data_IF_823042920213
#
_entry.id   IF_823042920213
#
_cell.length_a   1.000
_cell.length_b   1.000
_cell.length_c   1.000
_cell.angle_alpha   90.00
_cell.angle_beta   90.00
_cell.angle_gamma   90.00
#
_symmetry.space_group_name_H-M   'P 1'
#
loop_
_entity.id
_entity.type
_entity.pdbx_description
1 polymer ?
#
# COMPACT_ATOMS: atom_id res chain seq x y z
N UNK A 1 -1.40 1.92 -0.92
CA UNK A 1 -0.75 2.97 -0.63
C UNK A 1 -1.45 4.14 -1.62
N UNK A 2 -2.04 5.56 -1.77
CA UNK A 2 -2.80 5.97 -3.01
C UNK A 2 -1.81 7.38 -2.75
N UNK A 3 -0.60 7.48 -3.13
CA UNK A 3 0.41 8.13 -3.37
C UNK A 3 -0.09 9.70 -4.16
N UNK A 4 -1.36 9.64 -5.52
CA UNK A 4 -1.75 10.54 -5.61
C UNK A 4 -3.22 10.82 -5.38
N UNK A 5 -3.60 10.55 -3.77
CA UNK A 5 -4.63 10.86 -3.57
C UNK A 5 -6.07 10.14 -4.41
N UNK A 6 -6.31 9.65 -4.90
CA UNK A 6 -7.02 8.76 -6.14
C UNK A 6 -7.84 7.77 -4.98
N UNK A 7 -9.09 8.51 -4.52
CA UNK A 7 -9.99 7.56 -3.57
C UNK A 7 -11.07 6.97 -4.07
N UNK A 8 -10.95 6.98 -5.45
CA UNK A 8 -12.13 6.47 -6.44
C UNK A 8 -12.41 5.02 -6.28
N UNK A 9 -11.97 4.30 -5.45
CA UNK A 9 -11.95 2.40 -5.34
C UNK A 9 -12.45 2.41 -3.33
N UNK A 10 -12.17 3.71 -2.59
CA UNK A 10 -12.10 3.41 -1.02
C UNK A 10 -13.66 2.89 -0.85
N UNK A 11 -13.97 2.17 -0.17
CA UNK A 11 -15.16 1.73 0.59
C UNK A 11 -15.31 2.91 1.12
N UNK A 12 -17.13 3.02 1.05
CA UNK A 12 -17.45 4.51 2.21
C UNK A 12 -17.26 4.39 3.22
N UNK A 13 -17.30 2.94 4.27
CA UNK A 13 -17.41 2.61 5.35
C UNK A 13 -15.81 3.07 5.71
N UNK A 14 -15.26 3.38 4.78
CA UNK A 14 -13.37 3.38 5.27
C UNK A 14 -13.38 4.87 5.36
N UNK A 15 -13.80 5.87 4.89
CA UNK A 15 -14.05 7.23 5.50
C UNK A 15 -14.65 7.96 6.15
N UNK A 16 -15.58 6.76 6.82
CA UNK A 16 -16.27 7.13 8.37
C UNK A 16 -15.36 6.49 9.48
N UNK A 17 -14.15 5.69 9.15
CA UNK A 17 -13.72 5.03 10.56
C UNK A 17 -12.45 5.97 10.28
N UNK A 18 -12.03 6.64 9.16
CA UNK A 18 -11.07 7.98 9.12
C UNK A 18 -11.55 8.86 9.99
N UNK A 19 -12.52 9.34 9.78
CA UNK A 19 -13.18 10.59 11.11
C UNK A 19 -13.23 10.46 12.37
N UNK A 20 -14.11 8.89 12.32
CA UNK A 20 -13.76 8.76 13.85
C UNK A 20 -12.68 8.37 14.29
N UNK A 21 -11.55 7.52 13.92
CA UNK A 21 -10.24 8.03 14.11
C UNK A 21 -9.76 8.91 14.46
N UNK A 22 -9.81 9.84 13.72
CA UNK A 22 -9.25 11.16 13.93
C UNK A 22 -9.94 11.87 15.48
N UNK A 23 -11.28 11.78 15.69
CA UNK A 23 -12.35 12.62 16.62
C UNK A 23 -11.68 10.95 17.76
N UNK A 24 -11.61 9.89 18.20
CA UNK A 24 -10.70 9.30 18.60
C UNK A 24 -9.33 9.88 19.28
N UNK A 25 -8.27 10.26 18.02
CA UNK A 25 -6.88 10.79 18.67
C UNK A 25 -7.13 11.92 19.35
N UNK A 26 -8.06 13.14 19.26
CA UNK A 26 -8.41 14.11 19.94
C UNK A 26 -8.50 13.93 21.39
N UNK A 27 -8.98 12.75 22.02
CA UNK A 27 -8.83 12.32 23.56
C UNK A 27 -7.39 11.96 23.73
N UNK A 28 -6.69 11.76 23.13
CA UNK A 28 -5.31 11.11 23.57
C UNK A 28 -4.16 11.90 23.71
N UNK A 29 -4.41 12.90 23.32
CA UNK A 29 -3.41 14.46 23.73
C UNK A 29 -2.38 14.02 23.26
N UNK A 30 -1.43 13.08 22.15
CA UNK A 30 -0.68 12.91 21.41
C UNK A 30 0.32 11.92 21.27
N UNK A 31 -0.65 10.40 22.23
CA UNK A 31 -0.25 9.43 22.72
C UNK A 31 -0.47 8.44 21.65
N UNK A 32 0.64 8.69 20.45
CA UNK A 32 -0.15 7.75 19.49
C UNK A 32 -0.01 6.60 19.94
N UNK A 33 0.94 5.88 20.23
CA UNK A 33 1.00 4.67 20.19
C UNK A 33 -0.22 3.75 21.06
N UNK A 34 -0.49 4.27 21.78
CA UNK A 34 -1.25 4.00 23.00
C UNK A 34 -2.99 3.59 22.61
N UNK A 35 -2.97 5.27 21.64
CA UNK A 35 -4.36 5.16 20.67
C UNK A 35 -4.35 4.54 19.74
N UNK A 36 -3.33 4.19 18.75
CA UNK A 36 -3.51 3.09 17.78
C UNK A 36 -3.54 1.70 18.26
N UNK A 37 -2.95 0.90 19.22
CA UNK A 37 -3.01 0.29 19.50
C UNK A 37 -4.56 -0.22 20.17
N UNK A 38 -5.16 0.94 20.91
CA UNK A 38 -6.27 0.46 21.27
C UNK A 38 -7.38 0.64 20.27
N UNK A 39 -7.68 1.64 19.51
CA UNK A 39 -8.01 1.54 18.57
C UNK A 39 -8.65 0.74 17.77
N UNK A 40 -7.84 -0.82 17.59
CA UNK A 40 -8.36 -2.29 17.30
C UNK A 40 -9.78 -2.62 18.10
N UNK A 41 -10.04 -2.49 19.34
CA UNK A 41 -10.56 -2.82 20.04
C UNK A 41 -11.63 -1.85 20.46
N UNK A 42 -11.69 -0.66 20.42
CA UNK A 42 -12.66 0.47 19.98
C UNK A 42 -13.94 0.57 18.90
N UNK A 43 -12.61 0.71 17.35
CA UNK A 43 -13.49 0.13 15.98
C UNK A 43 -13.97 -1.31 16.40
N UNK A 44 -13.97 -2.32 16.65
CA UNK A 44 -15.00 -3.59 16.87
C UNK A 44 -16.04 -3.45 17.73
N UNK A 45 -15.84 -2.52 18.81
CA UNK A 45 -17.05 -2.20 19.59
C UNK A 45 -18.09 -1.06 19.38
N UNK A 46 -17.70 -0.37 18.41
CA UNK A 46 -18.20 0.22 17.11
C UNK A 46 -18.89 -0.33 16.03
N UNK A 47 -18.33 -1.04 15.50
CA UNK A 47 -18.94 -1.57 14.60
C UNK A 47 -19.79 -2.59 15.19
N UNK A 48 -20.20 -3.23 16.14
CA UNK A 48 -20.65 -4.18 16.88
C UNK A 48 -21.93 -3.32 17.21
N UNK A 49 -21.93 -2.52 17.90
CA UNK A 49 -22.97 -1.07 18.23
C UNK A 49 -23.69 -0.15 16.91
N UNK A 50 -22.94 -0.26 16.06
CA UNK A 50 -23.11 0.96 14.85
C UNK A 50 -23.46 -0.08 13.51
N UNK A 51 -24.10 -1.18 13.79
CA UNK A 51 -24.25 -2.03 12.70
C UNK A 51 -24.97 -1.74 11.53
N UNK A 52 -24.00 -1.62 10.40
CA UNK A 52 -24.15 -0.57 9.49
C UNK A 52 -24.80 -1.25 8.31
N UNK A 53 -26.40 -0.15 8.32
CA UNK A 53 -27.30 -0.11 7.27
C UNK A 53 -26.30 -0.70 6.15
N UNK A 54 -26.97 -1.28 5.23
CA UNK A 54 -25.49 -2.07 3.88
C UNK A 54 -25.49 -1.00 3.01
N UNK A 55 -26.33 0.17 3.20
CA UNK A 55 -26.19 1.07 2.66
C UNK A 55 -25.97 2.59 3.10
N UNK A 56 -25.42 2.74 4.72
CA UNK A 56 -25.63 3.22 5.56
C UNK A 56 -25.12 4.65 5.05
N UNK A 57 -26.03 5.78 5.46
CA UNK A 57 -25.73 6.94 5.11
C UNK A 57 -25.30 8.04 4.58
N UNK A 58 -24.32 7.33 3.09
CA UNK A 58 -23.49 7.95 2.18
C UNK A 58 -25.01 7.60 0.77
N UNK A 59 -25.63 8.41 1.40
CA UNK A 59 -26.57 8.75 0.57
C UNK A 59 -26.14 10.58 -0.43
N UNK A 60 -26.33 10.29 -1.67
CA UNK A 60 -25.75 11.35 -2.82
C UNK A 60 -25.26 12.89 -2.14
N UNK A 61 -26.24 13.19 -0.99
CA UNK A 61 -26.21 14.42 -0.95
C UNK A 61 -26.09 14.60 0.46
N UNK A 62 -25.07 14.10 1.09
CA UNK A 62 -24.64 14.29 2.18
C UNK A 62 -23.02 14.82 2.04
N UNK A 63 -22.83 16.06 0.87
CA UNK A 63 -21.39 16.34 0.91
C UNK A 63 -20.68 16.48 1.97
N UNK A 64 -20.85 17.46 2.99
CA UNK A 64 -20.16 17.65 4.39
C UNK A 64 -19.68 16.09 4.86
N UNK A 65 -20.08 15.44 5.04
CA UNK A 65 -19.92 14.08 5.62
C UNK A 65 -18.26 13.67 4.56
N UNK A 66 -18.99 13.31 3.28
CA UNK A 66 -18.19 13.37 2.08
C UNK A 66 -16.98 14.01 2.44
N UNK A 67 -16.41 15.34 2.34
CA UNK A 67 -15.97 16.11 2.44
C UNK A 67 -15.15 16.03 3.78
N UNK A 68 -15.50 15.54 5.20
CA UNK A 68 -14.97 15.28 6.31
C UNK A 68 -14.30 14.46 5.99
N UNK A 69 -15.21 13.01 5.74
CA UNK A 69 -13.95 11.81 5.22
C UNK A 69 -12.92 11.88 4.35
N UNK A 70 -13.24 12.76 3.28
CA UNK A 70 -11.98 12.76 2.49
C UNK A 70 -10.87 13.48 2.89
N UNK A 71 -11.37 14.08 3.91
CA UNK A 71 -9.93 15.82 4.23
C UNK A 71 -9.21 14.76 5.75
N UNK A 72 -10.30 13.95 6.52
CA UNK A 72 -9.65 13.15 7.45
C UNK A 72 -8.75 11.78 6.92
N UNK A 73 -9.87 11.13 5.69
CA UNK A 73 -8.19 10.11 5.27
C UNK A 73 -6.86 10.98 4.35
N UNK A 74 -6.83 12.12 4.16
CA UNK A 74 -5.72 12.32 3.47
C UNK A 74 -4.97 13.12 4.54
N UNK A 75 -5.52 13.67 5.43
CA UNK A 75 -4.73 14.09 6.64
C UNK A 75 -3.77 13.09 7.38
N UNK A 76 -4.62 11.77 7.44
CA UNK A 76 -3.96 10.92 8.29
C UNK A 76 -2.77 9.80 7.58
N UNK A 77 -2.83 9.75 5.76
CA UNK A 77 -2.39 9.00 5.31
C UNK A 77 -1.11 10.05 4.32
N UNK A 78 -1.50 11.37 4.49
CA UNK A 78 -0.99 12.39 3.73
C UNK A 78 0.89 12.22 3.94
N UNK A 79 2.12 12.84 3.53
CA UNK A 79 3.05 12.91 4.05
C UNK A 79 3.35 13.63 5.20
N UNK A 80 4.34 12.68 6.17
CA UNK A 80 4.06 13.26 7.55
C UNK A 80 2.95 13.21 8.50
N UNK A 81 1.96 12.80 7.77
CA UNK A 81 0.68 12.26 8.46
C UNK A 81 0.57 10.90 9.51
N UNK A 82 -0.12 10.54 10.50
CA UNK A 82 0.35 9.71 11.81
C UNK A 82 0.31 8.50 11.23
N UNK A 83 -0.60 7.61 10.00
CA UNK A 83 -0.30 7.04 9.58
C UNK A 83 0.38 6.62 8.67
N UNK A 84 0.57 7.48 7.92
CA UNK A 84 1.90 7.56 7.06
C UNK A 84 3.35 6.83 7.61
N UNK A 85 3.38 8.19 8.50
CA UNK A 85 4.38 7.39 9.43
C UNK A 85 4.46 6.12 10.11
N UNK A 86 3.69 5.38 10.51
CA UNK A 86 3.22 4.18 11.07
C UNK A 86 3.73 3.41 9.67
N UNK A 87 3.12 3.57 8.71
CA UNK A 87 3.27 2.80 7.49
C UNK A 87 4.65 2.54 7.15
N UNK A 88 5.42 3.81 7.21
CA UNK A 88 6.83 3.62 7.25
C UNK A 88 8.06 3.35 7.76
N UNK A 89 7.13 2.81 8.74
CA UNK A 89 8.68 1.88 9.47
C UNK A 89 8.14 0.05 9.11
N UNK A 90 7.51 0.04 7.50
CA UNK A 90 7.35 -1.43 7.49
C UNK A 90 8.07 -1.37 5.96
N UNK A 91 8.65 -1.72 5.55
CA UNK A 91 9.88 -1.72 4.32
C UNK A 91 8.79 -2.32 3.04
N UNK A 92 8.68 -1.47 1.79
CA UNK A 92 8.10 -2.22 0.94
C UNK A 92 8.55 -3.30 0.02
N UNK A 93 9.75 -3.61 0.20
CA UNK A 93 10.04 -5.08 -0.20
C UNK A 93 10.89 -5.85 1.06
N UNK A 94 10.51 -7.07 1.56
CA UNK A 94 10.69 -7.68 2.53
C UNK A 94 11.43 -8.40 1.55
N UNK A 95 12.85 -9.17 2.83
CA UNK A 95 13.76 -10.23 2.32
C UNK A 95 13.67 -11.38 3.78
N UNK A 96 13.10 -12.36 3.62
CA UNK A 96 12.65 -13.22 4.62
C UNK A 96 13.46 -14.52 4.28
N UNK A 97 14.32 -14.83 4.94
CA UNK A 97 15.49 -16.04 4.09
C UNK A 97 16.08 -16.13 2.56
N UNK A 98 15.34 -16.74 1.93
CA UNK A 98 15.48 -17.20 0.83
C UNK A 98 14.48 -16.31 -0.37
N UNK A 99 13.61 -15.87 0.46
CA UNK A 99 12.03 -15.57 -0.50
C UNK A 99 11.91 -13.54 0.13
N UNK A 100 11.41 -13.28 -1.42
CA UNK A 100 10.94 -11.81 -1.84
C UNK A 100 9.63 -11.50 -1.75
N UNK A 101 9.29 -10.98 -0.54
CA UNK A 101 8.10 -10.13 -0.77
C UNK A 101 8.00 -8.69 -1.12
N UNK A 102 6.90 -8.54 -2.22
CA UNK A 102 7.26 -6.89 -2.83
C UNK A 102 5.26 -7.09 -3.47
N UNK A 103 4.75 -5.73 -3.21
CA UNK A 103 3.28 -5.57 -3.95
C UNK A 103 2.66 -5.99 -4.88
N UNK A 104 3.96 -5.13 -6.56
CA UNK A 104 3.40 -5.34 -7.49
C UNK A 104 4.80 -6.52 -8.12
N UNK A 105 6.26 -6.63 -7.60
CA UNK A 105 7.36 -7.06 -8.51
C UNK A 105 8.53 -6.26 -8.55
N UNK A 106 9.61 -7.55 -8.07
CA UNK A 106 10.82 -6.88 -8.67
C UNK A 106 11.37 -7.30 -9.71
N UNK A 107 12.39 -6.01 -10.34
CA UNK A 107 12.93 -5.72 -11.42
C UNK A 107 14.34 -5.66 -11.37
N UNK A 108 14.86 -6.22 -12.40
CA UNK A 108 16.45 -6.42 -12.10
C UNK A 108 17.10 -5.04 -11.88
N UNK A 109 16.41 -3.89 -12.34
CA UNK A 109 16.92 -2.63 -11.90
C UNK A 109 16.51 -1.91 -10.35
N UNK A 110 15.50 -2.43 -9.75
CA UNK A 110 15.34 -2.52 -8.86
C UNK A 110 16.67 -3.22 -7.40
N UNK A 111 17.02 -4.36 -8.05
CA UNK A 111 17.83 -4.78 -7.09
C UNK A 111 19.45 -4.06 -7.45
N UNK A 112 19.53 -3.60 -8.60
CA UNK A 112 20.82 -2.68 -9.69
C UNK A 112 20.40 -1.61 -8.72
N UNK A 113 19.81 -0.90 -8.22
CA UNK A 113 19.35 0.31 -7.53
C UNK A 113 19.43 0.57 -5.89
N UNK A 114 19.02 -0.91 -5.53
CA UNK A 114 19.90 -0.96 -3.87
C UNK A 114 18.28 -1.59 -3.30
N UNK A 115 17.68 -2.67 -2.80
CA UNK A 115 16.63 -2.55 -1.99
C UNK A 115 16.71 -1.91 -0.71
N UNK A 116 17.64 -1.74 0.27
CA UNK A 116 17.78 -1.13 1.48
C UNK A 116 17.91 0.63 1.07
N UNK A 117 18.64 0.96 0.00
CA UNK A 117 17.95 2.45 -0.60
C UNK A 117 16.49 2.43 -0.82
N UNK A 118 16.06 1.41 -1.73
CA UNK A 118 14.26 1.61 -2.26
C UNK A 118 13.42 1.68 -0.81
N UNK A 119 13.66 0.43 0.31
CA UNK A 119 13.08 0.89 1.45
C UNK A 119 13.25 2.21 2.35
N UNK A 120 14.69 2.66 2.28
CA UNK A 120 15.19 3.94 2.75
C UNK A 120 14.35 5.34 2.31
N UNK A 121 14.41 5.27 1.20
CA UNK A 121 14.09 6.22 0.84
C UNK A 121 12.39 6.41 0.50
N UNK A 122 11.77 5.45 0.73
CA UNK A 122 10.16 5.46 0.61
C UNK A 122 9.77 5.92 2.24
N UNK A 123 10.25 5.10 3.00
CA UNK A 123 10.05 5.18 4.35
C UNK A 123 10.37 6.87 4.64
N UNK A 124 11.71 7.41 4.34
CA UNK A 124 11.64 8.60 4.20
C UNK A 124 10.85 9.21 3.93
N UNK A 125 10.31 9.28 2.95
CA UNK A 125 9.61 10.19 2.01
C UNK A 125 8.28 10.17 2.93
N UNK A 126 7.54 9.37 3.34
CA UNK A 126 6.35 9.17 4.13
C UNK A 126 6.36 9.72 5.63
N UNK A 127 7.67 9.55 6.16
CA UNK A 127 7.88 10.76 7.50
C UNK A 127 8.26 11.67 7.11
N UNK A 128 8.54 12.31 6.11
CA UNK A 128 8.71 14.01 5.89
C UNK A 128 7.35 14.71 5.57
N UNK A 129 7.46 15.59 6.46
CA UNK A 129 6.34 16.64 6.39
C UNK A 129 6.94 17.61 4.79
N UNK A 130 5.48 17.74 4.26
CA UNK A 130 5.52 18.24 2.77
C UNK A 130 6.09 19.90 2.73
N UNK A 131 6.68 20.41 3.86
CA UNK A 131 6.92 21.85 3.82
C UNK A 131 8.89 21.35 3.30
N UNK A 132 9.19 20.16 3.50
CA UNK A 132 10.41 19.82 3.70
C UNK A 132 10.84 19.16 2.33
N UNK A 133 10.24 19.23 1.61
CA UNK A 133 10.39 18.46 0.18
C UNK A 133 10.10 19.39 -1.04
N UNK A 134 10.52 19.04 -1.48
CA UNK A 134 10.48 18.92 -3.59
C UNK A 134 9.41 18.22 -3.90
N UNK A 135 8.89 18.47 -4.59
CA UNK A 135 8.31 17.61 -5.84
C UNK A 135 8.93 16.21 -6.15
N UNK A 136 10.28 16.22 -6.06
CA UNK A 136 10.95 15.74 -7.18
C UNK A 136 11.64 14.66 -6.51
N UNK A 137 11.52 14.52 -4.82
CA UNK A 137 11.88 13.69 -4.02
C UNK A 137 10.81 12.30 -3.31
N UNK A 138 9.62 11.94 -4.32
CA UNK A 138 8.99 10.89 -4.66
C UNK A 138 9.71 9.96 -5.28
N UNK A 139 9.98 8.47 -4.58
CA UNK A 139 10.63 7.67 -4.79
C UNK A 139 9.67 6.66 -5.71
N UNK A 140 10.32 7.36 -7.30
CA UNK A 140 9.11 6.76 -8.27
C UNK A 140 9.72 5.21 -8.87
N UNK A 141 10.75 5.16 -8.44
CA UNK A 141 11.25 3.71 -8.75
C UNK A 141 10.25 2.93 -7.84
N UNK A 142 9.56 3.11 -6.59
CA UNK A 142 8.60 2.20 -5.79
C UNK A 142 7.29 2.45 -5.88
N UNK A 143 7.02 3.78 -6.23
CA UNK A 143 5.78 4.39 -5.60
C UNK A 143 5.04 4.94 -7.13
N UNK A 144 5.15 4.86 -8.17
CA UNK A 144 4.96 5.49 -9.55
C UNK A 144 5.50 5.01 -11.35
N UNK A 145 4.89 4.78 -12.19
CA UNK A 145 5.48 4.43 -13.17
C UNK A 145 5.04 2.42 -13.03
N UNK A 146 4.55 2.27 -14.00
CA UNK A 146 4.27 0.41 -14.53
C UNK A 146 5.43 -0.51 -14.66
N UNK A 147 6.64 -0.02 -14.20
CA UNK A 147 7.49 -0.97 -13.55
C UNK A 147 8.09 -0.68 -12.31
N UNK A 148 6.95 0.35 -11.71
CA UNK A 148 7.60 0.53 -10.29
C UNK A 148 7.67 -1.05 -9.38
N UNK A 149 8.25 -0.96 -8.01
CA UNK A 149 7.75 -1.94 -7.20
C UNK A 149 6.11 -2.52 -7.07
N UNK A 150 5.76 -1.48 -6.36
CA UNK A 150 4.12 -1.26 -6.22
C UNK A 150 3.01 -1.63 -7.39
N UNK A 151 3.76 -0.83 -8.99
CA UNK A 151 2.97 -1.26 -9.82
C UNK A 151 2.73 -2.22 -10.88
N UNK A 152 4.23 -2.54 -11.08
CA UNK A 152 3.97 -3.66 -12.32
C UNK A 152 3.28 -5.12 -11.55
N UNK A 153 2.60 -4.53 -13.18
CA UNK A 153 2.11 -6.26 -13.47
C UNK A 153 2.41 -7.42 -13.82
N UNK A 154 3.98 -7.20 -14.56
CA UNK A 154 4.89 -8.45 -14.96
C UNK A 154 4.36 -9.83 -14.34
N UNK A 155 4.77 -10.04 -13.40
CA UNK A 155 4.37 -11.39 -12.90
C UNK A 155 2.62 -12.20 -12.12
N UNK A 156 2.31 -11.04 -12.54
CA UNK A 156 0.51 -10.53 -12.19
C UNK A 156 -0.41 -10.84 -13.12
N UNK A 157 0.27 -10.67 -13.80
CA UNK A 157 -1.28 -10.31 -15.28
C UNK A 157 -1.99 -11.84 -15.47
N UNK A 158 -3.44 -11.14 -15.53
CA UNK A 158 -4.67 -11.76 -15.68
C UNK A 158 -4.40 -13.30 -16.95
N UNK A 159 -4.90 -14.15 -16.47
CA UNK A 159 -4.57 -15.60 -16.95
C UNK A 159 -5.05 -15.38 -18.04
N UNK A 160 -6.24 -15.01 -18.62
CA UNK A 160 -7.28 -14.38 -19.70
C UNK A 160 -6.31 -13.66 -20.68
N UNK A 161 -5.53 -12.63 -20.03
CA UNK A 161 -4.73 -12.05 -20.88
C UNK A 161 -3.12 -12.16 -21.74
N UNK A 162 -2.90 -12.99 -20.76
CA UNK A 162 -1.89 -13.58 -20.99
C UNK A 162 -0.81 -14.95 -21.91
N UNK A 163 -0.65 -14.69 -22.60
CA UNK A 163 0.41 -15.58 -23.99
C UNK A 163 1.25 -16.02 -23.54
N UNK A 164 1.42 -17.16 -24.32
CA UNK A 164 3.11 -18.29 -24.05
C UNK A 164 3.99 -16.75 -23.94
N UNK A 165 4.09 -16.30 -24.74
CA UNK A 165 5.51 -15.28 -24.61
C UNK A 165 5.95 -14.32 -23.70
N UNK A 166 4.45 -13.62 -23.03
CA UNK A 166 4.68 -13.24 -21.71
C UNK A 166 5.13 -13.55 -20.61
N UNK A 167 4.52 -14.97 -20.79
CA UNK A 167 4.96 -15.86 -19.34
C UNK A 167 6.29 -16.20 -19.71
N UNK A 168 7.02 -16.54 -21.03
CA UNK A 168 8.50 -16.76 -21.14
C UNK A 168 9.48 -15.94 -20.65
N UNK A 169 9.09 -14.41 -21.24
CA UNK A 169 9.59 -13.37 -20.36
C UNK A 169 9.52 -12.92 -18.99
N UNK A 170 8.17 -13.59 -18.52
CA UNK A 170 7.99 -12.93 -16.91
C UNK A 170 9.25 -13.91 -16.26
N UNK A 171 9.14 -14.87 -16.89
CA UNK A 171 10.01 -16.26 -16.39
C UNK A 171 11.44 -15.81 -16.16
N UNK A 172 11.98 -15.55 -17.29
CA UNK A 172 13.86 -15.46 -17.46
C UNK A 172 14.24 -14.06 -16.42
N UNK A 173 13.08 -12.92 -16.61
CA UNK A 173 12.84 -11.28 -16.09
C UNK A 173 12.54 -12.48 -14.38
N UNK A 174 12.30 -12.60 -13.89
CA UNK A 174 12.28 -13.44 -12.32
C UNK A 174 12.94 -13.97 -12.08
N UNK A 175 13.70 -15.21 -12.92
CA UNK A 175 15.06 -15.78 -12.89
C UNK A 175 16.25 -15.05 -12.28
N UNK A 176 16.13 -14.26 -13.49
CA UNK A 176 17.66 -12.93 -13.49
C UNK A 176 17.75 -12.01 -12.30
N UNK A 177 16.13 -11.49 -11.70
CA UNK A 177 15.82 -10.94 -10.76
C UNK A 177 16.19 -11.58 -9.14
N UNK A 178 15.63 -12.49 -9.10
CA UNK A 178 16.13 -13.40 -8.03
C UNK A 178 17.67 -14.38 -7.90
N UNK A 179 18.33 -14.58 -9.23
CA UNK A 179 19.66 -14.32 -9.04
C UNK A 179 20.32 -13.27 -8.41
N UNK A 180 20.33 -12.11 -9.11
CA UNK A 180 20.93 -11.09 -8.89
C UNK A 180 20.41 -10.83 -7.41
N UNK A 181 19.38 -10.88 -6.71
CA UNK A 181 19.16 -10.65 -5.05
C UNK A 181 19.76 -11.64 -4.26
N UNK A 182 19.78 -12.83 -4.44
CA UNK A 182 20.44 -14.45 -4.21
C UNK A 182 18.70 -15.06 -3.52
N UNK A 183 17.30 -14.79 -3.79
CA UNK A 183 16.95 -15.54 -3.88
C UNK A 183 16.34 -16.58 -3.96
N UNK A 184 15.57 -17.07 -3.32
CA UNK A 184 14.72 -18.60 -4.61
C UNK A 184 13.30 -18.47 -4.96
N UNK A 185 12.97 -17.34 -3.99
CA UNK A 185 11.45 -17.26 -4.71
C UNK A 185 11.00 -15.89 -4.85
N UNK A 186 9.65 -15.18 -4.97
CA UNK A 186 8.84 -14.05 -4.79
C UNK A 186 7.61 -14.10 -4.85
N UNK A 187 7.06 -13.59 -3.72
CA UNK A 187 5.71 -13.31 -3.46
C UNK A 187 5.28 -12.15 -4.07
N UNK A 188 4.12 -11.92 -5.20
CA UNK A 188 3.65 -10.77 -5.00
C UNK A 188 1.86 -10.92 -5.04
N UNK A 189 1.55 -9.47 -5.32
CA UNK A 189 0.09 -9.30 -5.07
C UNK A 189 -0.09 -8.55 -6.11
N UNK A 190 -0.66 -7.48 -5.77
CA UNK A 190 -1.46 -6.10 -6.92
C UNK A 190 -2.64 -6.27 -7.90
N UNK A 191 -2.48 -7.58 -8.76
CA UNK A 191 -3.86 -7.36 -9.59
C UNK A 191 -4.57 -9.19 -8.86
N UNK A 192 -5.85 -8.73 -8.38
CA UNK A 192 -6.87 -9.54 -7.91
C UNK A 192 -6.33 -11.04 -8.88
N UNK A 193 -6.51 -12.23 -8.16
CA UNK A 193 -7.03 -13.85 -8.68
C UNK A 193 -8.05 -14.43 -8.57
N UNK A 194 -8.67 -14.50 -9.13
CA UNK A 194 -10.26 -15.30 -9.78
C UNK A 194 -9.91 -17.05 -8.29
N UNK A 195 -9.23 -17.23 -8.47
CA UNK A 195 -8.42 -18.51 -8.07
C UNK A 195 -7.94 -18.62 -6.77
N UNK A 196 -7.50 -17.62 -6.29
CA UNK A 196 -6.92 -17.19 -5.10
C UNK A 196 -5.36 -17.01 -4.94
N UNK A 197 -4.53 -18.37 -4.97
CA UNK A 197 -3.24 -17.73 -5.30
C UNK A 197 -2.38 -18.69 -6.47
N UNK A 198 -1.63 -18.60 -7.47
CA UNK A 198 -0.96 -19.04 -8.61
C UNK A 198 0.61 -18.88 -8.26
N UNK A 199 1.13 -20.21 -8.60
CA UNK A 199 2.61 -20.33 -8.64
C UNK A 199 2.78 -20.95 -10.20
N UNK A 200 4.40 -20.76 -10.34
CA UNK A 200 4.60 -20.79 -11.59
C UNK A 200 6.10 -20.78 -10.99
N UNK A 201 6.51 -22.51 -11.73
CA UNK A 201 7.91 -22.80 -11.57
C UNK A 201 9.11 -21.65 -12.72
N UNK A 202 10.07 -21.46 -12.08
CA UNK A 202 10.67 -20.81 -13.43
C UNK A 202 11.70 -21.98 -13.86
N UNK A 203 12.81 -21.08 -14.91
CA UNK A 203 13.31 -22.59 -16.02
C UNK A 203 14.48 -22.62 -15.39
#
# INVERSE_FOLDING_TARGET
MNVEGDFRYVDPGSFDECIRFLEYLEEFDGEWDDAFLNWVNVSQKWKEEYRVSPNGDWLPLNFVKKNKGFAARASLFKQGGPLACELARHPVVLNVNDWMFCHGGLLPHHVEYGIERINKEVSNWMQCSSEDIDDTDLPFIATRGYDSVVWTRLYSQDSVERTRRSWDLSSIIAEQTLKSVGAKGMVVGHTPQTRGVNWYTLF
#
